data_IF_925524440388
#
_entry.id   IF_925524440388
#
_cell.length_a   1.000
_cell.length_b   1.000
_cell.length_c   1.000
_cell.angle_alpha   90.00
_cell.angle_beta   90.00
_cell.angle_gamma   90.00
#
_symmetry.space_group_name_H-M   'P 1'
#
loop_
_entity.id
_entity.type
_entity.pdbx_description
1 polymer ?
#
# COMPACT_ATOMS: atom_id res chain seq x y z
N UNK A 1 7.74 2.05 1.24
CA UNK A 1 8.66 1.09 1.03
C UNK A 1 9.86 1.77 0.91
N UNK A 2 9.83 2.89 -0.33
CA UNK A 2 11.36 3.91 -0.20
C UNK A 2 11.33 4.36 -1.57
N UNK A 3 12.56 5.27 -1.74
CA UNK A 3 12.29 5.67 -2.94
C UNK A 3 13.84 4.48 -4.04
N UNK A 4 14.22 4.11 -2.82
CA UNK A 4 15.66 2.86 -3.23
C UNK A 4 15.56 1.92 -3.76
N UNK A 5 15.32 0.99 -5.10
CA UNK A 5 14.97 -0.13 -5.88
C UNK A 5 15.31 -1.31 -4.72
N UNK A 6 16.29 -1.01 -4.39
CA UNK A 6 17.43 -2.04 -3.36
C UNK A 6 16.39 -2.33 -2.30
N UNK A 7 16.16 -1.28 -1.06
CA UNK A 7 15.18 -0.98 0.12
C UNK A 7 14.32 -1.58 -0.41
N UNK A 8 13.47 -1.34 -1.57
CA UNK A 8 12.12 -1.07 -1.62
C UNK A 8 11.90 -3.32 -2.05
N UNK A 9 12.67 -3.56 -3.13
CA UNK A 9 12.52 -4.77 -3.47
C UNK A 9 12.86 -6.32 -2.45
N UNK A 10 13.97 -5.66 -1.34
CA UNK A 10 14.19 -6.37 -0.15
C UNK A 10 12.83 -6.03 0.30
N UNK A 11 12.12 -5.54 0.84
CA UNK A 11 11.39 -5.31 2.19
C UNK A 11 10.22 -6.12 1.43
N UNK A 12 9.56 -5.86 -0.28
CA UNK A 12 8.32 -6.42 -0.63
C UNK A 12 8.79 -7.63 -0.65
N UNK A 13 10.04 -8.51 -1.15
CA UNK A 13 10.52 -10.00 -0.83
C UNK A 13 10.39 -10.38 0.42
N UNK A 14 10.22 -10.09 1.43
CA UNK A 14 9.87 -10.41 2.65
C UNK A 14 8.98 -10.34 3.52
N UNK A 15 8.14 -9.23 3.04
CA UNK A 15 6.84 -9.09 3.08
C UNK A 15 5.49 -10.56 2.20
N UNK A 16 6.14 -10.16 0.84
CA UNK A 16 5.44 -11.88 0.14
C UNK A 16 5.44 -13.16 0.46
N UNK A 17 6.73 -13.06 0.87
CA UNK A 17 7.24 -14.49 1.48
C UNK A 17 6.53 -15.06 2.62
N UNK A 18 6.48 -13.97 3.80
CA UNK A 18 5.80 -14.34 4.73
C UNK A 18 4.18 -14.46 4.53
N UNK A 19 3.95 -13.61 3.95
CA UNK A 19 2.62 -14.02 2.95
C UNK A 19 2.08 -15.31 2.98
N UNK A 20 2.72 -16.01 1.40
CA UNK A 20 2.85 -17.17 1.14
C UNK A 20 3.59 -18.35 2.12
N UNK A 21 3.91 -17.89 2.83
CA UNK A 21 4.07 -18.93 3.82
C UNK A 21 2.66 -19.01 4.83
N UNK A 22 1.58 -18.85 4.79
CA UNK A 22 0.22 -18.69 5.17
C UNK A 22 -0.53 -18.88 3.56
N UNK A 23 -0.04 -19.93 3.09
CA UNK A 23 -0.63 -20.56 1.70
C UNK A 23 -1.77 -20.16 1.27
N UNK A 24 -1.46 -18.37 0.86
CA UNK A 24 -1.78 -17.37 -0.03
C UNK A 24 -1.20 -17.29 -0.92
N UNK A 25 -1.70 -16.65 -2.06
CA UNK A 25 -1.14 -16.03 -3.35
C UNK A 25 -0.29 -14.68 -3.01
N UNK A 26 1.10 -14.62 -2.92
CA UNK A 26 1.25 -13.09 -3.06
C UNK A 26 1.43 -12.75 -4.63
N UNK A 27 1.25 -11.17 -4.60
CA UNK A 27 1.09 -10.43 -5.89
C UNK A 27 1.64 -9.35 -5.58
N UNK A 28 2.96 -8.84 -6.56
CA UNK A 28 3.78 -8.06 -6.25
C UNK A 28 3.43 -7.07 -7.23
N UNK A 29 2.97 -5.41 -6.66
CA UNK A 29 2.25 -4.71 -8.14
C UNK A 29 2.73 -3.19 -7.46
N UNK A 30 2.47 -2.37 -8.65
CA UNK A 30 1.92 -2.43 -9.70
C UNK A 30 2.89 -2.29 -10.77
N UNK A 31 2.91 -3.55 -11.45
CA UNK A 31 4.16 -3.86 -12.41
C UNK A 31 3.51 -3.42 -13.77
N UNK A 32 4.34 -1.99 -14.29
CA UNK A 32 5.28 -1.61 -13.57
C UNK A 32 5.53 0.29 -14.28
N UNK A 33 6.37 0.79 -13.29
CA UNK A 33 6.29 2.46 -13.52
C UNK A 33 5.08 3.09 -13.42
N UNK A 34 3.92 3.18 -12.31
CA UNK A 34 3.04 3.77 -12.22
C UNK A 34 2.82 4.40 -11.28
N UNK A 35 3.77 5.48 -10.84
CA UNK A 35 4.32 6.43 -9.92
C UNK A 35 3.65 7.55 -10.16
N UNK A 36 2.73 7.70 -10.67
CA UNK A 36 1.76 9.25 -10.62
C UNK A 36 -0.15 8.24 -10.39
N UNK A 37 -0.93 9.13 -9.42
CA UNK A 37 -1.77 8.69 -9.82
C UNK A 37 -3.03 9.80 -10.87
N UNK A 38 -2.35 10.92 -10.47
CA UNK A 38 -2.91 11.73 -12.00
C UNK A 38 -2.67 11.45 -13.63
N UNK A 39 -3.83 11.06 -13.89
CA UNK A 39 -3.87 10.53 -15.39
C UNK A 39 -3.50 9.02 -15.46
N UNK A 40 -3.44 8.42 -14.45
CA UNK A 40 -2.64 6.95 -14.42
C UNK A 40 -3.11 5.65 -15.38
N UNK A 41 -4.49 6.22 -15.83
CA UNK A 41 -5.13 5.48 -17.06
C UNK A 41 -4.95 5.70 -18.09
N UNK A 42 -4.55 6.92 -18.82
CA UNK A 42 -3.40 7.36 -19.75
C UNK A 42 -2.83 8.12 -20.04
N UNK A 43 -1.39 8.28 -19.41
CA UNK A 43 -0.34 8.65 -18.82
C UNK A 43 0.59 7.40 -19.55
N UNK A 44 1.46 7.94 -20.33
CA UNK A 44 2.05 7.36 -21.11
C UNK A 44 3.72 7.57 -20.65
N UNK A 45 4.69 6.55 -19.70
CA UNK A 45 5.86 6.88 -19.34
C UNK A 45 6.39 6.34 -20.57
N UNK A 46 7.36 7.68 -20.59
CA UNK A 46 8.58 7.22 -21.83
C UNK A 46 10.15 7.32 -21.24
N UNK A 47 10.82 5.85 -20.51
CA UNK A 47 11.58 5.53 -20.14
C UNK A 47 12.51 4.63 -20.98
N UNK A 48 14.08 4.98 -21.10
CA UNK A 48 14.82 4.16 -21.92
C UNK A 48 15.05 2.29 -20.95
N UNK A 49 15.33 1.45 -21.39
CA UNK A 49 15.43 0.25 -21.26
C UNK A 49 16.52 -0.01 -19.71
N UNK A 50 17.39 0.99 -19.80
CA UNK A 50 18.43 0.36 -19.21
C UNK A 50 18.00 1.28 -17.67
N UNK A 51 17.52 2.42 -17.22
CA UNK A 51 16.44 3.00 -16.37
C UNK A 51 15.92 2.29 -16.15
N UNK A 52 14.94 2.16 -16.56
CA UNK A 52 13.70 0.80 -15.96
C UNK A 52 14.53 -0.59 -15.34
N UNK A 53 15.36 -0.69 -15.79
CA UNK A 53 15.96 -2.48 -15.26
C UNK A 53 17.22 -1.85 -14.46
N UNK A 54 17.55 -0.44 -14.02
CA UNK A 54 17.78 0.27 -12.90
C UNK A 54 17.35 0.93 -12.00
N UNK A 55 16.03 0.87 -12.17
CA UNK A 55 14.86 1.27 -10.90
C UNK A 55 14.11 0.59 -10.68
N UNK A 56 12.79 0.47 -11.41
CA UNK A 56 11.46 0.09 -10.61
C UNK A 56 11.71 -1.45 -11.04
N UNK A 57 12.14 -1.73 -12.10
CA UNK A 57 12.34 -3.24 -12.61
C UNK A 57 13.59 -4.07 -12.02
N UNK A 58 14.01 -3.37 -11.56
CA UNK A 58 14.85 -3.92 -9.86
C UNK A 58 14.80 -4.06 -8.64
N UNK A 59 13.59 -3.20 -8.48
CA UNK A 59 12.97 -3.61 -7.10
C UNK A 59 12.10 -5.00 -7.64
N UNK A 60 11.04 -4.86 -8.76
CA UNK A 60 10.64 -6.34 -8.82
C UNK A 60 11.31 -7.20 -9.12
N UNK A 61 12.24 -7.52 -9.53
CA UNK A 61 13.44 -8.46 -9.72
C UNK A 61 13.72 -9.07 -8.19
N UNK A 62 14.28 -8.17 -7.49
CA UNK A 62 14.97 -7.98 -6.14
C UNK A 62 13.64 -8.73 -5.24
N UNK A 63 12.46 -8.02 -5.13
CA UNK A 63 11.06 -8.69 -5.00
C UNK A 63 10.62 -10.19 -5.08
N UNK A 64 11.04 -10.61 -6.24
CA UNK A 64 10.53 -12.07 -6.83
C UNK A 64 12.02 -12.71 -6.40
N UNK A 65 13.23 -12.56 -6.48
CA UNK A 65 14.16 -13.26 -6.89
C UNK A 65 14.10 -13.88 -4.44
N UNK A 66 13.37 -12.78 -3.87
CA UNK A 66 13.34 -13.06 -2.77
C UNK A 66 11.93 -13.60 -1.98
N UNK A 67 11.38 -13.53 -2.91
CA UNK A 67 9.19 -14.39 -2.21
C UNK A 67 9.28 -15.40 -3.09
N UNK A 68 9.92 -15.80 -4.53
CA UNK A 68 9.36 -16.41 -5.50
C UNK A 68 7.62 -16.17 -5.54
N UNK A 69 7.14 -14.47 -5.49
CA UNK A 69 6.13 -14.19 -5.61
C UNK A 69 4.79 -15.03 -6.59
N UNK A 70 3.91 -15.15 -6.30
CA UNK A 70 3.41 -16.46 -6.92
C UNK A 70 2.20 -15.22 -8.40
N UNK A 71 2.41 -14.39 -7.87
CA UNK A 71 1.58 -13.49 -8.82
C UNK A 71 2.14 -12.14 -9.12
N UNK A 72 2.20 -11.62 -10.70
CA UNK A 72 2.19 -9.99 -10.37
C UNK A 72 1.42 -9.17 -10.94
N UNK A 73 0.50 -7.93 -10.75
CA UNK A 73 -0.55 -7.38 -11.39
C UNK A 73 0.52 -5.96 -12.01
N UNK A 74 0.02 -6.23 -13.29
CA UNK A 74 0.23 -4.68 -14.49
C UNK A 74 -0.61 -4.00 -14.29
N UNK A 75 0.20 -3.14 -13.94
CA UNK A 75 -0.33 -1.34 -13.82
C UNK A 75 -1.27 -0.94 -15.16
N UNK A 76 -1.71 0.19 -14.81
CA UNK A 76 -2.68 1.21 -15.72
C UNK A 76 -2.18 2.04 -16.92
N UNK A 77 -0.29 2.66 -16.09
CA UNK A 77 -0.64 3.47 -17.10
C UNK A 77 0.08 2.51 -18.83
N UNK A 78 0.41 3.18 -19.30
CA UNK A 78 0.87 2.96 -20.72
C UNK A 78 3.23 3.49 -20.38
N UNK A 79 3.27 2.38 -21.83
CA UNK A 79 5.40 2.39 -21.45
C UNK A 79 5.69 2.51 -22.72
N UNK A 80 5.74 3.35 -23.44
CA UNK A 80 6.28 3.62 -24.51
C UNK A 80 5.90 3.15 -25.32
N UNK A 81 4.37 3.42 -25.37
CA UNK A 81 3.20 3.50 -26.48
C UNK A 81 2.14 2.61 -25.72
N UNK A 82 2.69 1.27 -25.20
CA UNK A 82 1.47 -0.04 -24.87
C UNK A 82 1.13 0.46 -23.56
N UNK A 83 -0.12 0.01 -23.27
CA UNK A 83 -0.48 -0.53 -21.87
C UNK A 83 0.13 -1.60 -21.49
N UNK A 84 0.59 -1.07 -19.83
CA UNK A 84 1.47 -2.26 -19.17
C UNK A 84 0.60 -3.60 -19.03
N UNK A 85 -0.31 -3.83 -19.06
CA UNK A 85 -0.73 -5.24 -19.44
C UNK A 85 -0.94 -5.33 -20.40
N UNK A 86 -0.47 -4.65 -21.43
CA UNK A 86 -0.09 -5.40 -23.14
C UNK A 86 1.00 -5.41 -23.60
N UNK A 87 1.96 -4.95 -22.45
CA UNK A 87 3.34 -4.64 -23.31
C UNK A 87 4.50 -5.89 -23.35
N UNK A 88 4.21 -6.56 -24.62
CA UNK A 88 5.35 -7.42 -24.31
C UNK A 88 6.95 -7.46 -23.90
N UNK A 89 7.07 -6.24 -24.54
CA UNK A 89 8.58 -6.00 -23.30
C UNK A 89 8.60 -6.30 -21.91
N UNK A 90 7.90 -5.51 -21.13
CA UNK A 90 7.65 -5.74 -19.88
C UNK A 90 7.53 -6.78 -19.33
N UNK A 91 5.73 -7.79 -19.49
CA UNK A 91 5.39 -9.15 -19.38
C UNK A 91 6.32 -10.43 -19.83
N UNK A 92 6.82 -10.26 -21.20
CA UNK A 92 7.02 -11.43 -21.79
C UNK A 92 9.13 -11.16 -21.69
N UNK A 93 9.48 -10.23 -22.26
CA UNK A 93 10.54 -10.31 -22.12
C UNK A 93 11.37 -9.74 -21.05
N UNK A 94 10.98 -8.97 -20.12
CA UNK A 94 11.70 -8.95 -18.84
C UNK A 94 11.23 -10.01 -18.07
N UNK A 95 9.56 -9.86 -17.60
CA UNK A 95 9.41 -10.63 -16.69
C UNK A 95 9.09 -12.10 -16.41
N UNK A 96 8.74 -12.57 -17.85
CA UNK A 96 8.67 -14.31 -18.02
C UNK A 96 9.94 -14.33 -18.43
N UNK A 97 10.90 -14.22 -19.14
CA UNK A 97 11.94 -14.92 -19.98
C UNK A 97 13.22 -14.64 -18.64
N UNK A 98 13.58 -13.01 -18.90
CA UNK A 98 14.84 -12.74 -18.58
C UNK A 98 14.45 -12.99 -16.86
N UNK A 99 14.21 -12.74 -16.12
CA UNK A 99 13.49 -13.32 -14.85
C UNK A 99 13.25 -14.48 -14.53
N UNK A 100 12.94 -15.25 -15.87
CA UNK A 100 12.14 -16.82 -15.38
C UNK A 100 11.32 -16.76 -15.10
N UNK A 101 10.22 -16.01 -14.65
CA UNK A 101 9.15 -15.64 -13.68
C UNK A 101 7.80 -16.76 -13.82
N UNK A 102 7.70 -17.93 -12.85
CA UNK A 102 7.10 -18.67 -13.00
C UNK A 102 5.75 -18.89 -12.54
N UNK A 103 5.25 -17.49 -11.88
CA UNK A 103 3.65 -17.33 -11.57
C UNK A 103 2.78 -16.90 -12.94
N UNK A 104 1.92 -16.38 -12.56
CA UNK A 104 0.72 -15.61 -13.73
C UNK A 104 0.92 -13.95 -13.69
N UNK A 105 0.66 -13.64 -14.30
CA UNK A 105 0.49 -11.81 -14.70
C UNK A 105 -1.25 -11.48 -14.34
N UNK A 106 -2.17 -11.05 -13.46
CA UNK A 106 -3.14 -10.43 -13.35
C UNK A 106 -3.06 -8.33 -13.89
N UNK A 107 -3.87 -8.63 -13.97
CA UNK A 107 -4.43 -7.01 -14.17
C UNK A 107 -5.03 -6.30 -13.43
N UNK A 108 -4.52 -5.16 -13.20
CA UNK A 108 -5.42 -3.93 -12.31
C UNK A 108 -6.48 -3.94 -12.69
N UNK A 109 -7.28 -3.19 -11.98
CA UNK A 109 -8.95 -2.99 -12.29
C UNK A 109 -9.43 -2.47 -13.40
N UNK A 110 -9.41 -3.21 -14.34
CA UNK A 110 -9.98 -2.46 -15.74
C UNK A 110 -8.57 -1.84 -16.63
N UNK A 111 -7.60 -2.88 -16.37
CA UNK A 111 -6.07 -2.11 -17.02
C UNK A 111 -5.92 -2.91 -18.02
N UNK A 112 -7.24 -4.16 -18.45
CA UNK A 112 -6.79 -4.60 -19.56
C UNK A 112 -7.48 -3.46 -20.75
N UNK A 113 -7.20 -3.63 -22.16
CA UNK A 113 -7.65 -3.02 -23.35
C UNK A 113 -7.85 -3.73 -24.61
N UNK A 114 -7.46 -4.91 -24.11
CA UNK A 114 -7.85 -6.27 -25.60
C UNK A 114 -8.01 -7.79 -24.97
N UNK A 115 -8.53 -7.88 -25.99
CA UNK A 115 -8.14 -9.48 -26.12
C UNK A 115 -7.02 -10.31 -26.34
N UNK A 116 -6.92 -10.93 -27.69
CA UNK A 116 -5.74 -11.37 -28.42
C UNK A 116 -4.44 -10.41 -28.39
N UNK A 117 -4.01 -9.11 -28.56
CA UNK A 117 -2.71 -8.34 -28.01
C UNK A 117 -2.26 -8.52 -26.42
N UNK A 118 -3.28 -8.22 -25.84
CA UNK A 118 -2.87 -8.28 -23.95
C UNK A 118 -2.51 -10.14 -23.78
N UNK A 119 -3.13 -11.07 -24.73
CA UNK A 119 -2.60 -12.47 -24.23
C UNK A 119 -1.49 -12.60 -24.75
N UNK A 120 -1.68 -11.99 -26.34
CA UNK A 120 0.20 -12.57 -26.76
C UNK A 120 0.85 -11.59 -25.96
N UNK A 121 0.90 -10.49 -25.29
CA UNK A 121 1.99 -9.64 -24.56
C UNK A 121 1.99 -10.51 -22.91
N UNK A 122 1.15 -11.64 -23.09
CA UNK A 122 1.30 -12.17 -21.48
C UNK A 122 0.65 -12.03 -20.39
N UNK A 123 -0.48 -11.18 -20.41
CA UNK A 123 -1.40 -11.11 -19.66
C UNK A 123 -2.45 -12.63 -19.37
N UNK A 124 -2.20 -12.63 -18.05
CA UNK A 124 -2.98 -14.36 -17.60
C UNK A 124 -3.90 -14.37 -17.08
N UNK A 125 -4.64 -13.39 -16.28
CA UNK A 125 -5.89 -13.18 -16.09
C UNK A 125 -6.24 -11.54 -15.97
N UNK A 126 -7.71 -11.23 -16.10
CA UNK A 126 -8.42 -10.03 -16.50
C UNK A 126 -9.02 -9.97 -15.17
N UNK A 127 -8.80 -8.73 -14.54
CA UNK A 127 -9.56 -7.77 -13.62
C UNK A 127 -10.28 -6.15 -13.84
N UNK A 128 -11.29 -5.69 -13.52
CA UNK A 128 -12.62 -7.30 -12.18
C UNK A 128 -12.80 -7.94 -13.32
N UNK A 129 -13.86 -9.44 -13.55
CA UNK A 129 -14.19 -9.96 -14.30
C UNK A 129 -13.97 -10.38 -15.87
N UNK A 130 -14.49 -10.46 -16.55
CA UNK A 130 -14.02 -10.71 -18.17
C UNK A 130 -14.71 -9.71 -19.14
N UNK A 131 -14.46 -8.70 -19.09
CA UNK A 131 -14.84 -7.80 -20.60
C UNK A 131 -13.94 -7.96 -21.79
N UNK A 132 -12.79 -8.52 -21.56
CA UNK A 132 -12.04 -8.96 -23.17
C UNK A 132 -12.17 -10.34 -22.87
N UNK A 133 -11.47 -10.89 -21.71
CA UNK A 133 -10.85 -12.23 -21.53
C UNK A 133 -12.49 -13.20 -21.46
N UNK A 134 -13.18 -13.31 -21.67
CA UNK A 134 -14.58 -13.40 -21.74
C UNK A 134 -14.97 -14.11 -23.39
N UNK A 135 -16.18 -13.41 -23.11
CA UNK A 135 -16.70 -13.93 -25.15
C UNK A 135 -15.91 -13.12 -25.91
N UNK A 136 -15.12 -12.13 -26.00
CA UNK A 136 -13.99 -11.51 -26.59
C UNK A 136 -12.81 -12.54 -27.25
N UNK A 137 -12.19 -12.70 -25.84
CA UNK A 137 -10.87 -13.97 -25.94
C UNK A 137 -11.82 -15.23 -27.30
N UNK A 138 -12.71 -15.68 -26.44
CA UNK A 138 -13.61 -16.91 -26.52
C UNK A 138 -13.27 -16.79 -28.26
N UNK A 139 -14.02 -15.60 -28.56
CA UNK A 139 -14.27 -15.59 -30.37
C UNK A 139 -12.90 -15.58 -30.93
N UNK A 140 -11.82 -14.70 -30.45
CA UNK A 140 -10.34 -14.62 -31.16
C UNK A 140 -9.80 -16.13 -31.15
N UNK A 141 -10.05 -17.12 -30.18
CA UNK A 141 -9.24 -18.33 -29.77
C UNK A 141 -9.98 -19.03 -31.09
N UNK A 142 -11.60 -19.16 -31.42
CA UNK A 142 -12.06 -19.80 -32.24
C UNK A 142 -11.88 -19.20 -33.68
N UNK A 143 -11.26 -17.99 -33.59
CA UNK A 143 -10.97 -17.79 -35.37
C UNK A 143 -9.43 -17.86 -35.50
N UNK A 144 -8.91 -18.68 -34.66
CA UNK A 144 -6.86 -18.69 -34.49
C UNK A 144 -6.44 -17.64 -34.62
N UNK A 145 -6.68 -16.46 -34.01
CA UNK A 145 -5.85 -15.15 -33.41
C UNK A 145 -4.91 -15.19 -32.45
N UNK A 146 -5.46 -16.20 -31.68
CA UNK A 146 -4.65 -16.49 -29.95
C UNK A 146 -5.15 -18.08 -30.16
N UNK A 147 -3.68 -18.81 -30.07
CA UNK A 147 -3.15 -20.05 -29.90
C UNK A 147 -3.56 -21.00 -28.54
N UNK A 148 -4.44 -22.17 -28.79
CA UNK A 148 -5.18 -23.09 -27.63
C UNK A 148 -3.59 -22.92 -26.47
N UNK A 149 -2.46 -23.30 -27.36
CA UNK A 149 -1.58 -23.14 -26.26
C UNK A 149 -1.13 -22.20 -25.53
N UNK A 150 -1.25 -20.81 -26.24
CA UNK A 150 -0.96 -19.82 -25.44
C UNK A 150 -1.94 -19.71 -24.23
N UNK A 151 -3.38 -19.89 -24.28
CA UNK A 151 -4.52 -20.04 -23.00
C UNK A 151 -3.75 -20.96 -22.31
N UNK A 152 -3.51 -22.27 -22.49
CA UNK A 152 -3.08 -23.16 -21.87
C UNK A 152 -1.56 -22.56 -20.90
N UNK A 153 -0.71 -21.64 -21.58
CA UNK A 153 0.07 -21.46 -20.84
C UNK A 153 -0.53 -20.44 -19.44
N UNK A 154 -1.21 -19.92 -19.57
CA UNK A 154 -2.29 -18.24 -18.75
C UNK A 154 -2.92 -19.60 -17.95
N UNK A 155 -3.33 -20.81 -18.07
CA UNK A 155 -3.76 -21.10 -17.25
C UNK A 155 -3.02 -22.08 -16.80
N UNK A 156 -2.12 -22.95 -17.09
CA UNK A 156 -1.07 -23.25 -16.29
C UNK A 156 -0.51 -22.75 -15.22
N UNK A 157 0.00 -21.21 -15.73
CA UNK A 157 0.64 -20.27 -14.65
C UNK A 157 -0.43 -20.34 -13.21
N UNK A 158 -1.78 -20.36 -13.30
CA UNK A 158 -2.36 -19.74 -12.77
C UNK A 158 -2.73 -20.72 -11.58
N UNK A 159 -2.97 -21.99 -12.06
CA UNK A 159 -2.92 -23.53 -11.15
C UNK A 159 -1.67 -23.79 -10.97
N UNK A 160 -0.48 -23.62 -11.26
CA UNK A 160 0.84 -23.90 -11.04
C UNK A 160 0.64 -23.28 -9.67
N UNK A 161 0.74 -21.56 -9.65
CA UNK A 161 0.45 -20.55 -8.82
C UNK A 161 -0.27 -21.24 -8.14
N UNK A 162 -1.40 -21.39 -7.84
CA UNK A 162 -2.30 -22.27 -6.98
C UNK A 162 -1.64 -23.31 -6.07
N UNK A 163 -1.15 -24.09 -6.73
CA UNK A 163 -1.07 -25.67 -6.55
C UNK A 163 0.48 -25.39 -5.44
N UNK A 164 1.54 -24.56 -6.32
CA UNK A 164 2.79 -24.28 -5.57
C UNK A 164 2.70 -23.33 -4.23
N UNK A 165 1.44 -22.80 -3.65
CA UNK A 165 1.52 -21.94 -2.56
C UNK A 165 0.55 -22.51 -1.59
N UNK A 166 -0.37 -23.79 -2.57
CA UNK A 166 -0.70 -24.61 -1.23
C UNK A 166 -1.87 -23.95 -1.13
N UNK A 167 -2.86 -23.56 -1.88
CA UNK A 167 -3.58 -22.65 -1.68
C UNK A 167 -5.09 -24.08 -2.08
N UNK A 168 -4.54 -24.95 -2.62
CA UNK A 168 -5.74 -25.89 -3.18
C UNK A 168 -5.38 -27.28 -2.08
N UNK A 169 -4.52 -27.50 -1.60
CA UNK A 169 -4.40 -28.41 -0.24
C UNK A 169 -4.38 -27.84 1.14
N UNK A 170 -4.32 -27.01 1.20
CA UNK A 170 -4.83 -26.02 2.34
C UNK A 170 -5.63 -24.70 2.00
N UNK A 171 -6.95 -24.47 1.28
CA UNK A 171 -7.58 -23.84 1.07
C UNK A 171 -8.06 -22.34 2.72
N UNK A 172 -8.09 -21.49 2.50
CA UNK A 172 -8.56 -20.58 3.08
C UNK A 172 -9.88 -20.98 4.13
N UNK A 173 -9.49 -21.20 5.66
CA UNK A 173 -11.03 -21.63 6.18
C UNK A 173 -11.38 -20.10 7.19
N UNK A 174 -12.39 -19.77 6.72
CA UNK A 174 -13.29 -18.60 7.68
C UNK A 174 -12.86 -18.55 8.70
N UNK A 175 -12.28 -18.04 9.51
CA UNK A 175 -12.67 -17.15 10.88
C UNK A 175 -12.73 -15.66 11.55
N UNK A 176 -12.71 -15.67 12.58
CA UNK A 176 -12.50 -13.92 13.32
C UNK A 176 -11.04 -13.98 13.48
N UNK A 177 -10.91 -12.77 12.95
CA UNK A 177 -9.29 -12.35 13.12
C UNK A 177 -9.09 -12.34 14.15
N UNK A 178 -7.42 -12.46 14.44
CA UNK A 178 -6.94 -12.03 15.03
C UNK A 178 -6.48 -10.53 15.72
N UNK A 179 -7.13 -9.98 15.74
CA UNK A 179 -6.88 -8.31 15.48
C UNK A 179 -6.39 -7.75 16.57
N UNK A 180 -6.09 -8.38 18.27
CA UNK A 180 -5.43 -8.04 18.96
C UNK A 180 -3.42 -8.70 18.26
N UNK A 181 -3.48 -9.89 18.16
CA UNK A 181 -2.22 -9.70 17.84
C UNK A 181 -1.64 -8.92 16.70
N UNK A 182 -2.88 -8.45 15.65
CA UNK A 182 -2.20 -7.89 14.72
C UNK A 182 -2.09 -6.43 15.01
N UNK A 183 -2.84 -5.80 16.36
CA UNK A 183 -1.68 -4.55 16.76
C UNK A 183 -1.00 -4.74 17.34
N UNK A 184 -0.73 -5.96 17.93
CA UNK A 184 1.01 -5.81 18.98
C UNK A 184 1.83 -6.27 17.52
N UNK A 185 1.83 -6.49 16.78
CA UNK A 185 2.90 -6.47 15.28
C UNK A 185 2.76 -5.28 14.99
N UNK A 186 1.62 -4.47 14.52
CA UNK A 186 1.68 -3.18 13.99
C UNK A 186 2.14 -1.92 15.04
N UNK A 187 2.40 -1.94 16.18
CA UNK A 187 2.91 -1.40 17.02
C UNK A 187 4.85 -2.00 17.19
N UNK A 188 5.01 -2.75 17.20
CA UNK A 188 6.10 -3.28 17.10
C UNK A 188 6.88 -2.80 15.40
N UNK A 189 5.83 -2.57 14.52
CA UNK A 189 6.50 -2.04 13.69
C UNK A 189 7.05 -0.73 13.21
N UNK A 190 5.76 0.03 14.00
CA UNK A 190 5.56 1.29 13.99
C UNK A 190 6.74 2.02 15.03
N UNK A 191 7.04 1.43 16.13
CA UNK A 191 8.05 1.44 16.93
C UNK A 191 9.30 1.67 16.63
N UNK A 192 10.27 0.64 15.24
CA UNK A 192 10.92 0.72 14.71
C UNK A 192 10.71 1.32 13.42
N UNK A 193 9.53 1.88 12.94
CA UNK A 193 9.80 2.28 11.80
C UNK A 193 10.02 4.41 12.10
N UNK A 194 9.86 5.11 13.79
CA UNK A 194 10.28 6.34 13.85
C UNK A 194 11.44 6.66 13.47
N UNK A 195 11.71 7.89 12.47
CA UNK A 195 12.98 8.83 12.39
C UNK A 195 12.98 9.84 13.22
N UNK A 196 13.91 9.71 14.45
CA UNK A 196 14.32 10.85 15.34
C UNK A 196 15.03 12.31 14.50
N UNK A 197 14.22 13.37 13.63
CA UNK A 197 15.02 13.97 12.63
C UNK A 197 15.77 14.80 13.41
N UNK A 198 15.63 14.98 14.74
CA UNK A 198 15.94 16.50 15.40
C UNK A 198 15.59 16.43 17.03
N UNK A 199 16.99 16.43 17.62
CA UNK A 199 16.67 15.93 19.10
C UNK A 199 17.54 17.33 20.09
N UNK A 200 17.30 18.45 19.81
CA UNK A 200 17.89 19.69 20.11
C UNK A 200 18.09 19.53 21.57
N UNK A 201 18.84 20.28 22.39
CA UNK A 201 19.11 20.00 24.06
C UNK A 201 18.89 18.84 24.92
N UNK A 202 18.62 17.72 24.17
CA UNK A 202 18.27 16.26 24.11
C UNK A 202 17.29 16.23 25.09
N UNK A 203 15.64 16.79 24.13
CA UNK A 203 15.05 16.78 24.65
C UNK A 203 14.12 15.55 24.74
N UNK A 204 14.46 14.76 24.33
CA UNK A 204 14.08 13.05 24.37
C UNK A 204 15.12 12.51 24.70
N UNK A 205 14.73 11.14 25.58
CA UNK A 205 13.55 11.03 25.83
C UNK A 205 12.91 11.76 26.85
N UNK A 206 11.71 11.59 26.77
CA UNK A 206 11.03 12.49 28.11
C UNK A 206 10.81 11.62 29.41
N UNK A 207 11.29 12.52 30.60
CA UNK A 207 11.38 12.31 32.03
C UNK A 207 10.20 12.10 32.51
N UNK A 208 9.29 11.31 32.80
CA UNK A 208 7.39 11.12 33.22
C UNK A 208 7.85 11.56 34.34
N UNK A 209 8.90 11.45 35.35
CA UNK A 209 8.89 12.11 36.72
C UNK A 209 9.39 13.75 37.03
N UNK A 210 9.62 13.82 35.89
CA UNK A 210 10.10 15.78 35.71
C UNK A 210 8.83 16.34 34.91
N UNK A 211 8.50 15.86 34.10
CA UNK A 211 7.28 16.10 32.81
C UNK A 211 5.66 16.37 34.32
N UNK A 212 5.29 17.87 34.51
CA UNK A 212 4.65 18.04 35.36
C UNK A 212 3.21 18.33 34.47
N UNK A 213 3.38 19.23 33.28
CA UNK A 213 2.67 19.42 32.50
C UNK A 213 2.49 19.52 30.72
N UNK A 214 1.55 18.49 30.10
CA UNK A 214 2.01 17.58 28.55
C UNK A 214 0.80 18.96 27.90
N UNK A 215 1.05 19.82 26.50
CA UNK A 215 0.21 20.12 25.81
C UNK A 215 0.10 19.48 24.44
N UNK A 216 -0.89 18.59 24.66
CA UNK A 216 -0.93 17.61 22.90
C UNK A 216 -1.82 18.60 22.34
N UNK A 217 -1.08 19.25 20.96
CA UNK A 217 -1.47 20.12 19.81
C UNK A 217 -1.64 19.08 18.74
N UNK A 218 -3.10 19.37 17.89
CA UNK A 218 -3.20 18.60 16.80
C UNK A 218 -4.45 18.24 16.33
N UNK A 219 -4.47 18.55 14.84
CA UNK A 219 -5.78 17.97 14.58
C UNK A 219 -6.14 16.66 14.74
N UNK A 220 -7.03 16.27 15.75
CA UNK A 220 -7.31 14.85 15.80
C UNK A 220 -6.50 13.95 16.65
N UNK A 221 -5.73 14.69 17.12
CA UNK A 221 -4.88 13.78 18.26
C UNK A 221 -5.51 13.31 19.60
N UNK A 222 -6.62 14.02 19.67
CA UNK A 222 -7.62 13.14 20.84
C UNK A 222 -8.37 11.62 20.58
N UNK A 223 -8.45 12.20 19.36
CA UNK A 223 -9.53 10.21 18.57
C UNK A 223 -8.68 9.68 18.04
N UNK A 224 -7.91 9.32 17.10
CA UNK A 224 -7.23 8.59 16.16
C UNK A 224 -6.29 9.62 14.93
N UNK A 225 -5.71 8.49 14.72
CA UNK A 225 -5.03 8.77 13.10
C UNK A 225 -5.57 8.41 11.95
N UNK A 226 -5.13 9.21 10.98
CA UNK A 226 -5.68 8.91 9.22
C UNK A 226 -5.25 7.33 9.10
N UNK A 227 -5.58 6.71 7.78
CA UNK A 227 -5.42 6.08 7.32
C UNK A 227 -5.37 6.12 5.77
N UNK A 228 -5.21 5.28 5.04
CA UNK A 228 -5.44 5.57 3.55
C UNK A 228 -6.97 5.49 2.95
N UNK A 229 -7.31 5.36 2.09
CA UNK A 229 -9.16 4.77 1.34
C UNK A 229 -8.80 4.22 0.28
N UNK A 230 -10.08 4.04 -0.32
CA UNK A 230 -9.56 3.44 -1.95
C UNK A 230 -9.46 1.84 -1.47
N UNK A 231 -7.86 1.79 -2.63
CA UNK A 231 -7.60 0.42 -2.11
C UNK A 231 -6.49 0.18 -1.33
N UNK A 232 -6.32 1.05 -0.45
CA UNK A 232 -5.30 0.82 0.84
C UNK A 232 -6.48 0.97 2.02
N UNK A 233 -7.75 1.44 1.94
CA UNK A 233 -8.50 1.29 2.67
C UNK A 233 -8.94 -0.35 3.52
N UNK A 234 -8.40 0.40 4.66
CA UNK A 234 -8.53 -1.12 5.99
C UNK A 234 -9.25 -0.69 6.82
N UNK A 235 -11.06 -1.92 7.17
CA UNK A 235 -12.08 -0.55 8.45
C UNK A 235 -10.94 -1.61 9.81
N UNK A 236 -10.81 -0.52 10.51
CA UNK A 236 -10.46 -0.96 12.01
C UNK A 236 -11.51 -1.40 12.56
N UNK A 237 -10.91 -2.66 13.52
CA UNK A 237 -11.68 -2.95 14.19
C UNK A 237 -12.85 -2.12 15.39
N UNK A 238 -13.93 -2.47 15.36
CA UNK A 238 -15.00 -1.85 16.08
C UNK A 238 -15.18 -0.16 15.19
N UNK A 239 -15.10 0.10 14.37
CA UNK A 239 -15.39 1.52 12.97
C UNK A 239 -14.95 2.53 12.90
N UNK A 240 -14.75 3.35 12.46
CA UNK A 240 -13.94 4.29 12.17
C UNK A 240 -13.87 5.68 13.33
N UNK A 241 -13.34 5.97 13.71
CA UNK A 241 -12.97 6.83 15.11
C UNK A 241 -13.46 8.16 14.50
N UNK A 242 -13.55 8.98 13.11
CA UNK A 242 -14.55 9.83 13.11
C UNK A 242 -14.87 9.01 12.08
N UNK A 243 -16.21 9.29 11.93
CA UNK A 243 -17.32 8.52 11.09
C UNK A 243 -17.68 10.13 10.13
N UNK A 244 -17.76 9.23 8.85
CA UNK A 244 -17.71 10.29 7.42
C UNK A 244 -19.55 10.81 7.34
N UNK A 245 -19.57 11.83 7.56
CA UNK A 245 -21.25 12.37 7.27
C UNK A 245 -21.81 11.80 6.77
N UNK A 246 -22.32 11.03 7.50
CA UNK A 246 -23.75 10.15 7.14
C UNK A 246 -24.22 8.59 8.10
N UNK A 247 -24.81 8.07 7.85
CA UNK A 247 -25.67 7.09 8.33
C UNK A 247 -24.71 5.75 9.68
N UNK A 248 -23.25 6.57 9.90
CA UNK A 248 -22.72 5.69 11.07
C UNK A 248 -21.68 4.15 9.64
N UNK A 249 -21.51 4.41 8.41
CA UNK A 249 -20.64 3.37 8.07
C UNK A 249 -19.54 3.79 7.13
N UNK A 250 -18.47 3.42 7.01
CA UNK A 250 -17.57 3.76 6.55
C UNK A 250 -18.03 3.54 4.70
N UNK A 251 -17.54 4.45 3.81
CA UNK A 251 -17.76 4.38 2.64
C UNK A 251 -15.97 4.39 1.65
N UNK A 252 -16.56 3.39 0.40
CA UNK A 252 -15.50 3.12 -0.10
C UNK A 252 -14.92 5.08 -0.85
N UNK A 253 -13.59 4.47 -0.61
CA UNK A 253 -12.55 5.75 -0.96
C UNK A 253 -12.79 7.27 0.19
N UNK A 254 -13.59 7.09 1.32
CA UNK A 254 -13.38 7.81 2.58
C UNK A 254 -12.08 7.70 2.87
N UNK A 255 -11.89 8.80 3.75
CA UNK A 255 -10.74 8.96 4.62
C UNK A 255 -11.26 7.68 5.82
N UNK A 256 -10.41 6.56 6.19
CA UNK A 256 -10.45 5.97 7.43
C UNK A 256 -9.54 5.97 8.75
N UNK A 257 -10.48 6.64 9.72
CA UNK A 257 -9.35 7.17 11.09
C UNK A 257 -9.60 6.23 11.88
N UNK A 258 -7.98 5.18 11.87
CA UNK A 258 -8.15 4.65 13.24
C UNK A 258 -8.30 4.84 14.43
N UNK A 259 -8.77 4.27 15.26
CA UNK A 259 -9.14 4.58 16.76
C UNK A 259 -7.82 4.78 17.71
N UNK A 260 -6.68 4.92 17.43
CA UNK A 260 -5.26 5.48 17.71
C UNK A 260 -4.63 6.18 18.33
N UNK A 261 -5.51 7.16 19.43
CA UNK A 261 -5.25 8.50 19.72
C UNK A 261 -4.23 8.67 20.52
N UNK A 262 -2.99 9.59 19.98
CA UNK A 262 -2.14 9.94 20.58
C UNK A 262 -2.34 10.71 22.24
N UNK A 263 -2.97 11.34 22.65
CA UNK A 263 -3.33 12.10 23.63
C UNK A 263 -3.96 10.78 24.72
N UNK A 264 -4.66 9.81 24.27
CA UNK A 264 -4.72 8.67 25.11
C UNK A 264 -3.15 8.22 25.32
N UNK A 265 -3.10 7.69 24.49
CA UNK A 265 -1.40 6.76 24.90
C UNK A 265 -0.35 7.73 25.72
N UNK A 266 0.19 9.28 25.09
CA UNK A 266 0.38 10.32 26.16
C UNK A 266 -0.48 9.77 28.11
N UNK A 267 -1.72 10.00 28.09
CA UNK A 267 -2.06 9.86 29.28
C UNK A 267 -1.78 8.66 29.83
N UNK A 268 -1.62 7.66 29.18
CA UNK A 268 -1.76 6.72 29.89
C UNK A 268 0.02 6.19 30.14
N UNK A 269 1.12 6.48 29.33
CA UNK A 269 2.25 7.07 29.95
C UNK A 269 2.78 7.85 30.83
N UNK A 270 2.30 8.63 31.11
CA UNK A 270 2.18 10.24 31.96
C UNK A 270 0.83 10.51 32.84
N UNK A 271 0.90 9.56 33.93
CA UNK A 271 -0.09 9.36 34.44
C UNK A 271 -0.11 10.51 35.81
N UNK A 272 1.44 10.88 36.33
CA UNK A 272 1.63 12.27 36.84
C UNK A 272 1.75 13.47 36.78
N UNK A 273 1.36 13.70 35.13
CA UNK A 273 1.80 14.59 34.39
C UNK A 273 -0.10 15.07 34.35
N UNK A 274 -0.13 16.74 34.02
CA UNK A 274 -1.62 17.26 33.55
C UNK A 274 -1.90 17.21 32.34
N UNK A 275 -2.43 16.24 31.42
CA UNK A 275 -2.06 15.89 29.89
C UNK A 275 -3.27 16.76 29.62
N UNK A 276 -3.14 18.04 28.57
CA UNK A 276 -4.29 18.76 27.92
C UNK A 276 -4.52 18.53 26.30
N UNK A 277 -5.06 19.33 25.57
CA UNK A 277 -5.43 19.28 24.44
C UNK A 277 -5.50 20.36 23.79
N UNK A 278 -5.34 20.38 22.43
CA UNK A 278 -6.38 21.53 21.50
C UNK A 278 -6.31 21.06 20.11
N UNK A 279 -6.68 21.57 19.26
CA UNK A 279 -7.20 20.60 18.04
C UNK A 279 -6.13 21.75 17.03
N UNK A 280 -5.71 22.67 17.43
CA UNK A 280 -4.79 23.44 16.51
C UNK A 280 -5.64 24.51 15.58
N UNK A 281 -6.73 24.40 15.48
CA UNK A 281 -7.81 25.59 14.71
C UNK A 281 -7.70 26.52 14.64
N UNK A 282 -7.26 27.05 16.26
CA UNK A 282 -7.51 28.46 16.54
C UNK A 282 -6.00 28.16 16.86
N UNK A 283 -5.12 29.01 16.27
CA UNK A 283 -3.49 29.23 16.87
C UNK A 283 -3.34 29.79 17.77
N UNK A 284 -4.13 30.97 18.21
CA UNK A 284 -4.18 32.09 19.76
C UNK A 284 -4.64 31.15 20.63
N UNK A 285 -5.88 30.02 20.62
CA UNK A 285 -5.87 29.47 21.33
C UNK A 285 -5.16 28.23 21.74
N UNK A 286 -4.10 27.42 20.83
CA UNK A 286 -3.19 26.81 20.72
C UNK A 286 -1.96 27.31 21.30
N UNK A 287 -1.33 28.75 20.83
CA UNK A 287 -0.22 29.16 21.30
C UNK A 287 -0.56 29.32 23.25
N UNK A 288 -1.52 29.36 23.71
CA UNK A 288 -2.53 29.86 25.12
C UNK A 288 -2.27 28.85 25.87
N UNK A 289 -2.59 27.12 25.08
CA UNK A 289 -2.50 26.19 26.04
C UNK A 289 -0.56 25.88 26.02
N UNK A 290 -0.14 26.18 24.54
CA UNK A 290 1.55 25.76 24.92
C UNK A 290 1.87 26.51 25.95
N UNK A 291 2.08 27.68 26.32
CA UNK A 291 2.57 28.28 27.03
C UNK A 291 2.16 27.76 28.59
N UNK A 292 1.17 27.11 28.79
CA UNK A 292 1.07 26.06 29.95
C UNK A 292 1.76 25.35 30.38
N UNK A 293 2.21 24.70 29.26
CA UNK A 293 3.60 23.65 29.18
C UNK A 293 4.62 24.16 29.93
N UNK A 294 5.23 25.38 30.03
CA UNK A 294 6.64 25.57 29.96
C UNK A 294 7.33 25.39 31.39
N UNK A 295 6.65 24.52 32.25
CA UNK A 295 7.45 24.53 33.35
C UNK A 295 8.11 23.11 33.66
N UNK A 296 9.44 23.02 33.42
CA UNK A 296 10.98 22.22 33.89
C UNK A 296 11.05 20.87 32.49
N UNK A 297 11.74 20.87 32.28
CA UNK A 297 11.92 19.88 31.04
C UNK A 297 11.25 19.92 29.46
N UNK A 298 11.05 21.09 29.03
CA UNK A 298 10.31 21.55 27.33
C UNK A 298 10.08 20.41 27.07
N UNK A 299 8.87 20.32 26.69
CA UNK A 299 8.64 19.19 25.26
C UNK A 299 7.02 20.22 24.77
N UNK A 300 7.28 21.30 24.31
CA UNK A 300 6.62 22.28 23.60
C UNK A 300 6.12 21.75 22.09
N UNK A 301 5.07 21.11 22.20
CA UNK A 301 4.47 20.56 21.36
C UNK A 301 5.03 18.97 21.03
N UNK A 302 4.38 17.90 21.24
CA UNK A 302 3.99 16.85 19.88
C UNK A 302 3.28 17.27 18.91
N UNK A 303 3.48 18.32 18.10
CA UNK A 303 2.57 18.49 17.06
C UNK A 303 2.87 17.31 16.40
N UNK A 304 1.53 16.77 16.55
CA UNK A 304 1.23 15.45 15.58
C UNK A 304 1.41 15.86 14.29
N UNK A 305 2.14 14.68 13.66
CA UNK A 305 1.90 14.97 11.61
C UNK A 305 1.24 15.97 11.51
N UNK A 306 1.80 16.97 10.61
CA UNK A 306 1.77 18.10 10.03
C UNK A 306 1.80 17.18 8.52
N UNK A 307 0.78 16.48 8.27
CA UNK A 307 0.32 15.70 6.97
C UNK A 307 0.10 17.62 6.09
N UNK A 308 1.45 17.56 6.07
CA UNK A 308 1.70 18.47 4.86
C UNK A 308 1.16 18.18 3.44
N UNK A 309 0.25 18.87 2.94
CA UNK A 309 0.08 19.04 1.64
C UNK A 309 -0.47 20.19 1.33
N UNK A 310 0.16 20.87 0.94
CA UNK A 310 -0.09 23.02 0.09
C UNK A 310 0.53 23.32 -0.82
N UNK A 311 2.06 22.52 -1.33
CA UNK A 311 2.65 23.05 -2.27
C UNK A 311 3.37 21.57 -2.80
N UNK A 312 3.40 20.04 -2.25
CA UNK A 312 3.65 18.81 -2.66
C UNK A 312 2.34 18.19 -2.15
N UNK A 313 1.51 18.51 -2.87
CA UNK A 313 0.11 18.45 -2.49
C UNK A 313 -0.90 16.97 -3.24
N UNK A 314 -0.63 17.01 -4.34
CA UNK A 314 -1.72 15.79 -4.91
C UNK A 314 -1.12 13.86 -4.95
N UNK A 315 -1.69 13.53 -3.93
CA UNK A 315 -1.77 11.97 -3.84
C UNK A 315 -1.56 11.48 -2.28
N UNK A 316 -2.92 11.96 -1.53
CA UNK A 316 -3.65 10.70 -0.84
C UNK A 316 -5.08 10.80 -1.78
N UNK A 317 -5.10 10.32 -3.03
CA UNK A 317 -6.36 9.89 -3.93
C UNK A 317 -6.41 8.70 -3.16
N UNK A 318 -7.43 8.56 -3.06
CA UNK A 318 -8.43 6.96 -2.76
C UNK A 318 -8.26 6.20 -3.93
N UNK A 319 -7.69 5.27 -4.26
CA UNK A 319 -7.44 4.38 -5.65
C UNK A 319 -8.77 4.34 -6.05
N UNK A 320 -9.18 5.32 -6.80
CA UNK A 320 -10.46 5.41 -7.69
C UNK A 320 -10.60 4.63 -8.74
N UNK A 321 -11.20 3.38 -8.65
CA UNK A 321 -11.45 2.45 -9.68
C UNK A 321 -12.58 3.37 -10.75
#
# INVERSE_FOLDING_TARGET
MGEDPVLAGTMVGWVMKGEQAQHVIGDIKHYALNNQERGRNAVNVNIDKRSMRESDLLAFEIGLQVSNAAAVMCSYNRVNGDYACENKYLLMDVLKKDWNFKGFVVSDWGATHSAAKASAAGLDHEEPGEFFYGDTLKKAVKAGQDPMAEIGDHVHRILRSMFATGVIDDPPQKSVVDAARGLEVAQKIEKQSIVLLKNEHGQLPLDASKVHTIAVIGPHADVGMISGGGSAQVDPPNGNAIMPPGKGQTHWQEHIWFPTSPLKAIQVKTTGARVQYNSGSDPSAAASLAKTAVGVEKVTSISGMRFSRSMLEESICPCSV
#
